data_IF_433802157655
#
_entry.id   IF_433802157655
#
_cell.length_a   1.000
_cell.length_b   1.000
_cell.length_c   1.000
_cell.angle_alpha   90.00
_cell.angle_beta   90.00
_cell.angle_gamma   90.00
#
_symmetry.space_group_name_H-M   'P 1'
#
loop_
_entity.id
_entity.type
_entity.pdbx_description
1 polymer ?
#
# COMPACT_ATOMS: atom_id res chain seq x y z
N UNK A 1 -18.76 9.14 -18.32
CA UNK A 1 -17.64 8.42 -18.27
C UNK A 1 -17.13 7.37 -19.21
N UNK A 2 -16.08 6.96 -19.36
CA UNK A 2 -15.74 5.87 -20.24
C UNK A 2 -14.86 5.20 -18.90
N UNK A 3 -14.71 2.97 -18.97
CA UNK A 3 -14.01 2.31 -18.45
C UNK A 3 -13.54 1.97 -18.95
N UNK A 4 -11.85 1.90 -19.11
CA UNK A 4 -10.96 1.30 -19.68
C UNK A 4 -10.47 0.41 -18.72
N UNK A 5 -10.21 -0.90 -19.05
CA UNK A 5 -9.67 -2.17 -18.30
C UNK A 5 -7.94 -2.40 -18.71
N UNK A 6 -6.85 -2.33 -17.83
CA UNK A 6 -5.40 -2.80 -17.69
C UNK A 6 -5.08 -3.30 -16.77
N UNK A 7 -4.82 -4.94 -16.80
CA UNK A 7 -4.93 -5.97 -15.98
C UNK A 7 -3.17 -6.69 -15.74
N UNK A 8 -3.32 -6.49 -14.35
CA UNK A 8 -1.93 -6.86 -14.26
C UNK A 8 -1.60 -8.50 -13.74
N UNK A 9 -0.92 -9.61 -13.87
CA UNK A 9 -0.73 -11.03 -13.32
C UNK A 9 -0.97 -10.80 -11.94
N UNK A 10 -1.04 -11.90 -11.38
CA UNK A 10 -0.83 -12.24 -9.84
C UNK A 10 0.79 -12.54 -9.91
N UNK A 11 1.73 -12.21 -9.18
CA UNK A 11 3.38 -12.79 -8.78
C UNK A 11 3.05 -13.82 -7.93
N UNK A 12 2.52 -14.20 -6.85
CA UNK A 12 1.83 -15.09 -6.10
C UNK A 12 1.32 -16.84 -6.82
N UNK A 13 0.31 -15.84 -7.65
CA UNK A 13 0.10 -17.54 -8.77
C UNK A 13 1.09 -17.84 -9.45
N UNK A 14 2.13 -17.17 -10.00
CA UNK A 14 3.01 -17.06 -11.21
C UNK A 14 4.98 -17.35 -10.29
N UNK A 15 4.68 -17.55 -9.29
CA UNK A 15 5.84 -17.65 -8.59
C UNK A 15 6.52 -19.17 -8.42
N UNK A 16 7.87 -19.43 -8.76
CA UNK A 16 7.77 -20.34 -8.62
C UNK A 16 8.00 -21.19 -10.35
N UNK A 17 7.26 -19.86 -10.88
CA UNK A 17 7.50 -21.14 -12.56
C UNK A 17 7.81 -19.82 -13.57
N UNK A 18 7.95 -20.10 -14.64
CA UNK A 18 8.58 -19.09 -15.61
C UNK A 18 7.61 -17.77 -16.40
N UNK A 19 6.48 -18.08 -15.69
CA UNK A 19 5.70 -16.91 -16.09
C UNK A 19 5.66 -15.87 -14.83
N UNK A 20 6.16 -15.74 -13.68
CA UNK A 20 7.12 -14.60 -12.84
C UNK A 20 8.02 -13.47 -13.88
N UNK A 21 8.36 -14.08 -15.15
CA UNK A 21 9.60 -13.80 -16.08
C UNK A 21 8.41 -12.33 -16.89
N UNK A 22 7.22 -12.64 -16.91
CA UNK A 22 6.40 -11.59 -17.40
C UNK A 22 6.11 -10.08 -16.22
N UNK A 23 5.96 -10.54 -15.16
CA UNK A 23 5.61 -9.58 -14.22
C UNK A 23 6.02 -8.19 -14.01
N UNK A 24 7.52 -8.29 -14.16
CA UNK A 24 8.10 -6.45 -14.27
C UNK A 24 7.64 -6.09 -15.48
N UNK A 25 7.59 -6.59 -17.01
CA UNK A 25 6.96 -6.63 -18.20
C UNK A 25 5.56 -5.97 -18.06
N UNK A 26 4.78 -6.32 -17.07
CA UNK A 26 3.41 -6.18 -17.06
C UNK A 26 3.21 -5.17 -16.71
N UNK A 27 3.77 -4.04 -16.00
CA UNK A 27 4.07 -2.80 -15.40
C UNK A 27 3.85 -1.81 -16.50
N UNK A 28 5.08 -1.74 -17.29
CA UNK A 28 5.06 -1.31 -18.58
C UNK A 28 3.65 -1.33 -19.72
N UNK A 29 3.60 -1.97 -19.43
CA UNK A 29 2.65 -2.41 -20.61
C UNK A 29 0.95 -1.56 -19.95
N UNK A 30 0.90 -2.04 -18.91
CA UNK A 30 -0.22 -1.45 -18.23
C UNK A 30 -0.46 0.12 -18.23
N UNK A 31 0.98 0.84 -17.76
CA UNK A 31 1.33 2.31 -18.04
C UNK A 31 0.94 2.82 -19.63
N UNK A 32 1.41 2.13 -20.63
CA UNK A 32 0.99 2.56 -21.82
C UNK A 32 0.09 2.24 -22.29
N UNK A 33 -1.13 1.27 -22.10
CA UNK A 33 -2.07 1.16 -22.11
C UNK A 33 -3.27 2.11 -21.50
N UNK A 34 -2.54 2.56 -20.09
CA UNK A 34 -3.09 3.72 -19.46
C UNK A 34 -3.27 4.98 -20.51
N UNK A 35 -1.79 5.41 -20.58
CA UNK A 35 -1.63 6.55 -21.11
C UNK A 35 -2.27 6.35 -22.48
N UNK A 36 -2.42 5.50 -23.68
CA UNK A 36 -2.32 5.32 -24.84
C UNK A 36 -4.46 5.76 -24.86
N UNK A 37 -5.10 5.05 -24.01
CA UNK A 37 -6.75 5.17 -23.78
C UNK A 37 -6.82 6.85 -23.02
N UNK A 38 -5.72 7.20 -22.16
CA UNK A 38 -6.27 8.62 -21.62
C UNK A 38 -6.18 9.72 -22.62
N UNK A 39 -5.11 9.91 -23.79
CA UNK A 39 -4.74 10.62 -24.50
C UNK A 39 -5.42 10.22 -25.65
N UNK A 40 -5.49 9.08 -26.31
CA UNK A 40 -7.23 8.92 -26.92
C UNK A 40 -8.30 9.68 -26.85
N UNK A 41 -8.42 9.94 -26.06
CA UNK A 41 -10.06 10.67 -25.48
C UNK A 41 -9.77 11.94 -24.69
N UNK A 42 -10.90 13.22 -24.42
CA UNK A 42 -10.17 14.20 -23.87
C UNK A 42 -11.02 14.15 -22.97
N UNK A 43 -10.38 13.26 -21.62
CA UNK A 43 -10.93 13.50 -20.69
C UNK A 43 -10.82 14.29 -19.24
N UNK A 44 -11.22 14.85 -18.39
CA UNK A 44 -11.02 16.53 -17.77
C UNK A 44 -10.35 15.53 -16.36
N UNK A 45 -10.52 14.48 -16.38
CA UNK A 45 -10.17 13.84 -14.85
C UNK A 45 -10.47 12.09 -14.73
N UNK A 46 -9.54 11.52 -13.91
CA UNK A 46 -9.65 9.98 -14.05
C UNK A 46 -9.76 9.24 -12.21
N UNK A 47 -10.45 8.43 -12.46
CA UNK A 47 -10.21 7.77 -11.32
C UNK A 47 -9.25 6.29 -11.52
N UNK A 48 -8.34 6.40 -10.91
CA UNK A 48 -6.83 4.96 -11.08
C UNK A 48 -7.96 3.57 -10.07
N UNK A 49 -7.59 2.60 -10.71
CA UNK A 49 -8.20 1.24 -9.34
C UNK A 49 -7.31 0.70 -9.61
N UNK A 50 -6.40 0.27 -8.98
CA UNK A 50 -5.32 -0.83 -8.71
C UNK A 50 -5.01 -1.36 -7.28
N UNK A 51 -4.61 -2.73 -7.51
CA UNK A 51 -4.72 -3.55 -6.13
C UNK A 51 -2.94 -4.32 -5.76
N UNK A 52 -2.39 -4.74 -7.19
CA UNK A 52 -1.77 -5.87 -7.14
C UNK A 52 -0.25 -5.58 -7.05
N UNK A 53 0.47 -5.94 -7.05
CA UNK A 53 2.13 -6.35 -7.41
C UNK A 53 2.51 -4.58 -8.44
N UNK A 54 2.07 -5.17 -9.63
CA UNK A 54 2.68 -4.27 -10.74
C UNK A 54 1.71 -3.39 -11.19
N UNK A 55 0.38 -3.33 -11.31
CA UNK A 55 -0.60 -3.11 -11.53
C UNK A 55 -1.09 -1.26 -10.80
N UNK A 56 -0.63 -1.29 -9.42
CA UNK A 56 -0.45 -0.46 -8.51
C UNK A 56 0.61 0.38 -9.09
N UNK A 57 2.00 0.16 -8.95
CA UNK A 57 2.82 1.18 -9.25
C UNK A 57 2.56 1.20 -11.26
N UNK A 58 1.89 0.68 -11.93
CA UNK A 58 1.88 0.93 -13.26
C UNK A 58 0.79 2.00 -13.50
N UNK A 59 -0.36 1.51 -12.40
CA UNK A 59 -0.99 2.88 -12.26
C UNK A 59 -0.98 4.64 -12.17
N UNK A 60 0.18 4.16 -11.00
CA UNK A 60 0.89 5.95 -10.50
C UNK A 60 1.84 6.38 -11.65
N UNK A 61 2.73 5.56 -12.44
CA UNK A 61 3.14 5.53 -13.58
C UNK A 61 2.32 6.24 -14.68
N UNK A 62 1.10 5.44 -15.08
CA UNK A 62 0.09 5.94 -16.18
C UNK A 62 -0.78 7.81 -15.48
N UNK A 63 -0.98 7.25 -14.35
CA UNK A 63 -1.59 8.75 -13.48
C UNK A 63 -0.46 9.93 -14.09
N UNK A 64 0.67 9.64 -13.57
CA UNK A 64 2.21 10.65 -13.86
C UNK A 64 1.93 10.95 -15.49
N UNK A 65 1.84 10.29 -16.66
CA UNK A 65 2.49 10.55 -17.99
C UNK A 65 1.37 11.44 -18.20
N UNK A 66 -0.08 10.67 -17.83
CA UNK A 66 -1.51 11.49 -18.17
C UNK A 66 -1.60 12.60 -17.59
N UNK A 67 -1.06 13.34 -16.66
CA UNK A 67 -0.90 14.38 -15.98
C UNK A 67 -2.43 15.22 -16.09
N UNK A 68 -3.48 14.43 -15.87
CA UNK A 68 -4.73 15.02 -15.64
C UNK A 68 -5.30 15.31 -13.96
N UNK A 69 -6.37 15.26 -13.32
CA UNK A 69 -6.93 16.24 -12.30
C UNK A 69 -7.21 14.47 -11.93
N UNK A 70 -6.96 13.54 -10.78
CA UNK A 70 -6.85 11.86 -10.90
C UNK A 70 -6.65 11.91 -9.54
N UNK A 71 -7.05 10.40 -8.75
CA UNK A 71 -7.26 10.10 -7.85
C UNK A 71 -7.10 8.65 -7.96
N UNK A 72 -6.23 8.00 -7.09
CA UNK A 72 -5.73 6.14 -6.85
C UNK A 72 -6.92 6.28 -6.00
N UNK A 73 -7.60 4.64 -6.05
CA UNK A 73 -8.09 3.88 -5.05
C UNK A 73 -7.26 2.75 -5.28
N UNK A 74 -7.14 2.28 -4.01
CA UNK A 74 -6.09 1.04 -3.71
C UNK A 74 -7.46 0.04 -3.35
N UNK A 75 -7.92 -1.46 -4.06
CA UNK A 75 -8.10 -2.14 -4.49
C UNK A 75 -8.20 -2.67 -2.75
N UNK A 76 -7.53 -2.74 -1.97
CA UNK A 76 -7.50 -3.16 -0.10
C UNK A 76 -6.95 -4.40 0.05
N UNK A 77 -6.66 -5.16 0.92
CA UNK A 77 -5.94 -6.44 1.20
C UNK A 77 -7.06 -7.47 1.17
N UNK A 78 -6.58 -8.79 1.33
CA UNK A 78 -7.44 -10.37 1.42
C UNK A 78 -7.53 -10.03 3.16
N UNK A 79 -8.95 -10.61 3.29
CA UNK A 79 -8.65 -11.22 4.66
C UNK A 79 -7.21 -12.83 5.24
N UNK A 80 -7.18 -12.80 6.21
CA UNK A 80 -6.50 -13.56 6.46
C UNK A 80 -7.01 -15.04 6.83
N UNK A 81 -6.63 -16.34 6.70
CA UNK A 81 -7.58 -17.42 6.69
C UNK A 81 -7.52 -18.12 7.96
N UNK A 82 -8.26 -19.46 8.39
CA UNK A 82 -8.34 -19.98 9.68
C UNK A 82 -6.74 -19.81 10.00
N UNK A 83 -7.00 -19.65 11.47
CA UNK A 83 -5.34 -19.41 12.39
C UNK A 83 -4.80 -18.61 11.86
N UNK A 84 -5.28 -17.32 11.43
CA UNK A 84 -4.67 -16.26 11.06
C UNK A 84 -3.29 -16.77 10.02
N UNK A 85 -4.00 -17.75 8.84
CA UNK A 85 -3.07 -18.09 8.01
C UNK A 85 -3.08 -17.16 7.11
N UNK A 86 -1.86 -16.95 6.43
CA UNK A 86 -1.96 -16.15 5.32
C UNK A 86 -0.94 -16.50 4.60
N UNK A 87 -0.58 -16.33 2.92
CA UNK A 87 0.06 -17.03 1.43
C UNK A 87 1.64 -17.11 1.47
N UNK A 88 2.34 -16.11 2.54
CA UNK A 88 3.26 -15.87 2.77
C UNK A 88 4.03 -17.08 3.63
N UNK A 89 3.13 -18.36 4.30
CA UNK A 89 3.25 -18.88 4.63
C UNK A 89 3.26 -20.33 3.88
N UNK A 90 2.81 -20.30 3.17
CA UNK A 90 2.64 -21.50 2.13
C UNK A 90 3.61 -22.15 1.85
N UNK A 91 5.12 -21.23 1.65
CA UNK A 91 6.56 -21.49 1.99
C UNK A 91 7.03 -22.52 3.16
N UNK A 92 6.79 -21.95 4.02
CA UNK A 92 6.85 -23.34 5.43
C UNK A 92 5.94 -24.14 5.30
N UNK A 93 5.13 -23.88 4.82
CA UNK A 93 4.22 -25.74 5.03
C UNK A 93 4.97 -26.39 3.97
N UNK A 94 5.47 -25.72 2.67
CA UNK A 94 6.05 -27.05 1.52
C UNK A 94 6.96 -27.30 2.48
N UNK A 95 8.13 -26.29 3.07
CA UNK A 95 9.73 -26.56 3.22
C UNK A 95 9.37 -27.47 4.79
N UNK A 96 7.75 -27.70 5.76
CA UNK A 96 7.75 -28.86 6.55
C UNK A 96 7.49 -30.06 5.92
N UNK A 97 6.73 -30.48 5.15
CA UNK A 97 5.86 -30.94 4.19
C UNK A 97 6.88 -32.11 3.36
N UNK A 98 8.06 -31.25 2.81
CA UNK A 98 9.53 -31.90 2.34
C UNK A 98 10.33 -33.06 3.30
N UNK A 99 10.23 -31.82 4.74
CA UNK A 99 11.24 -32.36 5.65
C UNK A 99 10.03 -33.64 6.35
N UNK A 100 9.06 -33.91 6.00
CA UNK A 100 8.68 -35.04 6.68
C UNK A 100 7.57 -34.61 8.33
N UNK A 101 7.50 -33.44 8.50
CA UNK A 101 7.17 -32.66 9.82
C UNK A 101 5.29 -32.13 9.76
N UNK A 102 5.16 -32.34 8.66
CA UNK A 102 3.61 -32.23 8.40
C UNK A 102 2.96 -33.85 7.46
N UNK A 103 1.59 -33.79 7.58
CA UNK A 103 0.88 -34.49 6.49
C UNK A 103 0.29 -33.81 5.13
N UNK A 104 0.78 -34.50 3.74
CA UNK A 104 -0.23 -33.86 2.70
C UNK A 104 -1.29 -33.27 3.17
N UNK A 105 -2.14 -33.68 3.55
CA UNK A 105 -3.42 -33.04 3.92
C UNK A 105 -3.64 -31.80 4.78
N UNK A 106 -2.34 -31.53 5.55
CA UNK A 106 -2.19 -30.14 6.57
C UNK A 106 -1.71 -29.27 5.34
N UNK A 107 -0.78 -29.55 4.45
CA UNK A 107 -0.66 -28.53 3.22
C UNK A 107 -1.28 -28.65 2.19
N UNK A 108 -2.49 -29.39 2.03
CA UNK A 108 -3.29 -29.11 0.77
C UNK A 108 -4.33 -28.23 1.82
N UNK A 109 -4.80 -28.58 2.76
CA UNK A 109 -5.31 -27.26 3.71
C UNK A 109 -4.82 -26.19 3.57
N UNK A 110 -3.24 -25.61 4.02
CA UNK A 110 -3.11 -24.61 4.15
C UNK A 110 -3.61 -23.67 3.04
N UNK A 111 -2.52 -24.70 1.54
CA UNK A 111 -3.20 -24.17 -0.09
C UNK A 111 -4.25 -23.66 -0.45
N UNK A 112 -5.82 -24.43 0.28
CA UNK A 112 -6.74 -23.97 0.21
C UNK A 112 -7.37 -23.14 1.13
N UNK A 113 -6.72 -22.48 1.75
CA UNK A 113 -7.66 -21.23 3.11
C UNK A 113 -6.33 -20.24 3.29
N UNK A 114 -4.99 -19.96 2.50
CA UNK A 114 -4.31 -18.85 2.44
C UNK A 114 -4.68 -17.77 1.78
N UNK A 115 -5.46 -17.94 0.52
CA UNK A 115 -6.53 -16.77 0.01
C UNK A 115 -7.75 -16.58 0.16
N UNK A 116 -8.64 -16.97 1.46
CA UNK A 116 -10.20 -16.71 1.48
C UNK A 116 -10.77 -15.79 0.98
N UNK A 117 -10.35 -14.33 0.13
CA UNK A 117 -11.03 -13.62 -0.16
C UNK A 117 -10.60 -12.55 -1.18
N UNK A 118 -11.27 -11.76 -1.92
CA UNK A 118 -10.41 -10.83 -3.03
C UNK A 118 -9.95 -9.76 -2.06
N UNK A 119 -8.91 -9.00 -2.88
CA UNK A 119 -7.75 -8.11 -2.46
C UNK A 119 -6.12 -8.30 -2.56
N UNK A 120 -5.22 -7.46 -1.63
CA UNK A 120 -4.21 -8.07 -2.62
C UNK A 120 -3.55 -9.12 -1.24
N UNK A 121 -3.12 -9.18 -1.34
CA UNK A 121 -1.57 -10.86 -0.21
C UNK A 121 -2.16 -10.02 1.00
N UNK A 122 -2.59 -10.87 2.27
CA UNK A 122 -2.70 -10.78 3.13
C UNK A 122 -1.34 -10.34 4.24
N UNK A 123 -0.29 -9.64 3.48
CA UNK A 123 0.50 -9.14 4.40
C UNK A 123 1.04 -7.87 3.77
N UNK A 124 2.51 -7.28 4.67
CA UNK A 124 3.09 -6.38 4.12
C UNK A 124 4.02 -7.28 2.42
N UNK A 125 3.66 -7.51 1.69
CA UNK A 125 4.24 -7.53 0.45
C UNK A 125 4.24 -6.04 -0.54
N UNK A 126 4.60 -6.71 -1.87
CA UNK A 126 5.09 -5.57 -2.86
C UNK A 126 3.60 -4.34 -3.10
N UNK A 127 2.41 -5.05 -3.42
CA UNK A 127 1.14 -4.88 -3.44
C UNK A 127 0.56 -3.93 -2.21
N UNK A 128 0.93 -4.43 -0.94
CA UNK A 128 0.58 -3.86 -0.05
C UNK A 128 1.47 -2.60 0.75
N UNK A 129 2.19 -2.80 0.13
CA UNK A 129 3.54 -1.86 0.09
C UNK A 129 2.93 -0.36 -0.41
N UNK A 130 2.73 -0.95 -1.95
CA UNK A 130 2.74 -0.15 -2.47
C UNK A 130 1.38 0.67 -2.32
N UNK A 131 0.04 0.08 -2.31
CA UNK A 131 -1.41 0.61 -1.82
C UNK A 131 -0.61 1.59 -0.73
N UNK A 132 -0.11 1.35 -0.06
CA UNK A 132 0.43 2.32 1.36
C UNK A 132 1.37 3.67 0.88
N UNK A 133 2.44 3.62 0.06
CA UNK A 133 2.72 4.67 -1.23
C UNK A 133 2.37 5.02 -1.46
N UNK A 134 0.81 4.47 -2.39
CA UNK A 134 -0.30 5.53 -3.06
C UNK A 134 -0.85 6.70 -2.18
N UNK A 135 -0.87 6.24 -0.81
CA UNK A 135 -1.61 7.47 0.13
C UNK A 135 -0.47 7.82 0.73
N UNK A 136 0.84 7.32 0.89
CA UNK A 136 1.49 8.27 1.79
C UNK A 136 2.04 9.17 0.58
N UNK A 137 2.09 9.21 -0.89
CA UNK A 137 2.62 10.04 -1.99
C UNK A 137 1.43 11.27 -2.04
N UNK A 138 0.27 11.26 -1.14
CA UNK A 138 -1.16 11.91 -1.15
C UNK A 138 -1.97 11.44 -2.42
N UNK A 139 -1.76 11.12 -3.33
CA UNK A 139 -2.31 10.30 -4.68
C UNK A 139 -3.82 9.13 -4.15
N UNK A 140 -3.70 8.91 -3.22
CA UNK A 140 -4.98 8.23 -2.55
C UNK A 140 -5.79 9.07 -1.72
N UNK A 141 -7.17 8.74 -0.60
CA UNK A 141 -7.60 9.32 -0.29
C UNK A 141 -6.83 9.08 1.35
N UNK A 142 -7.01 9.99 2.06
CA UNK A 142 -6.32 9.36 3.46
C UNK A 142 -6.99 8.64 4.47
N UNK A 143 -6.75 7.44 4.74
CA UNK A 143 -6.91 6.08 5.48
C UNK A 143 -7.89 5.26 4.56
N UNK A 144 -7.42 5.14 3.41
CA UNK A 144 -8.19 4.37 2.84
C UNK A 144 -7.27 2.78 2.51
N UNK A 145 -5.63 3.14 2.09
CA UNK A 145 -5.21 2.00 2.25
C UNK A 145 -5.46 0.82 3.39
N UNK A 146 -5.32 -0.50 2.53
CA UNK A 146 -5.29 -1.70 3.11
C UNK A 146 -6.42 -1.94 3.79
N UNK A 147 -7.55 -0.71 3.91
CA UNK A 147 -8.99 -1.17 3.90
C UNK A 147 -9.06 -2.86 3.10
N UNK A 148 -9.92 -3.80 4.31
CA UNK A 148 -10.04 -4.90 3.62
C UNK A 148 -11.19 -4.66 2.82
N UNK A 149 -10.72 -5.61 1.60
CA UNK A 149 -11.44 -5.37 0.28
C UNK A 149 -12.54 -5.99 0.16
N UNK A 150 -13.33 -6.70 0.90
CA UNK A 150 -14.60 -7.18 1.23
C UNK A 150 -15.29 -5.72 2.15
N UNK A 151 -15.19 -5.12 3.12
CA UNK A 151 -15.32 -3.87 3.33
C UNK A 151 -16.59 -3.53 3.03
N UNK A 152 -17.31 -2.86 2.89
CA UNK A 152 -18.86 -1.85 2.54
C UNK A 152 -17.66 -0.34 2.78
N UNK A 153 -16.95 0.24 3.23
CA UNK A 153 -16.17 1.19 3.22
C UNK A 153 -15.35 1.24 2.37
N UNK A 154 -14.73 0.17 1.61
CA UNK A 154 -14.00 0.43 0.16
C UNK A 154 -14.95 0.85 -0.68
N UNK A 155 -16.33 0.46 -1.04
CA UNK A 155 -17.36 1.23 -1.85
C UNK A 155 -17.44 2.98 -1.75
N UNK A 156 -17.33 2.94 -0.53
CA UNK A 156 -17.60 4.62 -0.07
C UNK A 156 -16.45 5.25 -0.36
N UNK A 157 -15.38 4.86 0.21
CA UNK A 157 -14.08 5.66 -0.38
C UNK A 157 -13.75 5.48 -2.15
N UNK A 158 -14.35 4.24 -2.62
CA UNK A 158 -14.58 4.72 -4.18
C UNK A 158 -15.37 5.70 -4.58
N UNK A 159 -16.83 6.25 -3.99
CA UNK A 159 -17.49 6.95 -4.29
C UNK A 159 -17.29 8.10 -4.12
N UNK A 160 -16.17 8.51 -2.78
CA UNK A 160 -15.43 9.51 -2.26
C UNK A 160 -14.75 9.95 -3.70
N UNK A 161 -13.40 9.23 -4.22
CA UNK A 161 -12.55 9.33 -5.01
C UNK A 161 -13.03 9.57 -5.68
N UNK A 162 -14.26 9.29 -6.49
CA UNK A 162 -15.16 9.48 -7.87
C UNK A 162 -15.56 11.10 -7.83
N UNK A 163 -16.15 11.61 -6.65
CA UNK A 163 -16.83 12.58 -6.38
C UNK A 163 -15.31 14.07 -6.04
N UNK A 164 -14.44 13.53 -5.44
CA UNK A 164 -12.91 13.95 -5.18
C UNK A 164 -11.90 14.44 -6.75
N UNK A 165 -12.15 13.24 -7.43
CA UNK A 165 -11.78 13.51 -9.01
C UNK A 165 -12.30 15.00 -9.83
N UNK A 166 -14.04 15.06 -9.70
CA UNK A 166 -14.71 16.11 -10.22
C UNK A 166 -14.05 17.46 -9.65
N UNK A 167 -14.34 17.43 -8.25
CA UNK A 167 -13.32 18.64 -7.45
C UNK A 167 -12.01 19.17 -8.26
N UNK A 168 -11.20 17.81 -8.14
CA UNK A 168 -9.90 18.68 -8.52
C UNK A 168 -9.76 18.72 -10.03
N UNK A 169 -10.76 17.87 -11.06
CA UNK A 169 -10.91 19.06 -12.00
C UNK A 169 -11.59 19.92 -12.59
N UNK A 170 -12.40 20.40 -11.48
CA UNK A 170 -12.99 21.94 -11.42
C UNK A 170 -11.92 22.80 -11.10
N UNK A 171 -10.88 22.22 -10.28
CA UNK A 171 -10.28 23.42 -9.88
C UNK A 171 -8.75 23.31 -10.54
N UNK A 172 -8.41 22.38 -11.26
CA UNK A 172 -7.49 22.40 -12.46
C UNK A 172 -6.18 21.41 -11.75
N UNK A 173 -6.07 20.82 -10.16
CA UNK A 173 -5.64 20.36 -9.60
C UNK A 173 -5.05 19.06 -10.28
N UNK A 174 -3.79 18.71 -10.72
CA UNK A 174 -3.17 17.39 -11.15
C UNK A 174 -2.04 17.18 -10.26
N UNK A 175 -2.17 16.06 -10.46
CA UNK A 175 -1.06 15.09 -10.09
C UNK A 175 0.35 15.77 -9.75
N UNK A 176 0.90 16.56 -10.71
CA UNK A 176 2.63 17.01 -10.32
C UNK A 176 1.98 17.93 -9.65
N UNK A 177 1.23 18.85 -9.37
CA UNK A 177 0.91 20.06 -8.59
C UNK A 177 0.95 19.36 -6.94
N UNK A 178 0.78 18.22 -6.65
CA UNK A 178 0.67 17.48 -5.57
C UNK A 178 1.63 16.35 -5.68
N UNK A 179 2.78 15.80 -6.22
CA UNK A 179 3.60 14.98 -6.09
C UNK A 179 4.94 15.80 -6.32
N UNK A 180 5.71 15.93 -4.92
CA UNK A 180 6.78 16.69 -4.98
C UNK A 180 8.15 15.88 -4.50
N UNK A 181 9.05 16.35 -4.27
CA UNK A 181 10.15 15.16 -3.67
C UNK A 181 9.77 15.06 -1.97
N UNK A 182 9.32 16.54 -1.57
CA UNK A 182 8.97 15.98 -0.30
C UNK A 182 7.76 14.93 0.04
N UNK A 183 6.69 14.77 -0.83
CA UNK A 183 6.01 13.61 -0.64
C UNK A 183 6.56 12.74 -0.93
N UNK A 184 7.78 12.31 -2.09
CA UNK A 184 8.45 10.95 -2.13
C UNK A 184 9.21 10.82 -0.33
N UNK A 185 9.71 12.24 -0.04
CA UNK A 185 10.43 11.42 1.18
C UNK A 185 9.24 11.20 2.39
N UNK A 186 8.00 11.85 2.31
CA UNK A 186 6.82 11.00 3.51
C UNK A 186 6.70 9.92 2.93
N UNK A 187 6.86 9.62 1.88
CA UNK A 187 6.78 7.97 1.14
C UNK A 187 7.25 7.04 1.50
N UNK A 188 9.09 7.50 1.52
CA UNK A 188 10.21 6.53 1.65
C UNK A 188 10.51 6.41 3.45
N UNK A 189 9.71 7.53 4.04
CA UNK A 189 9.66 7.79 5.39
C UNK A 189 8.76 6.51 5.69
N UNK A 190 7.59 6.73 5.63
CA UNK A 190 6.68 5.81 6.31
C UNK A 190 6.82 4.27 5.72
N UNK A 191 7.21 4.07 4.35
CA UNK A 191 8.36 2.88 4.19
C UNK A 191 9.18 2.59 5.13
N UNK A 192 10.18 3.09 5.34
CA UNK A 192 10.58 2.60 6.60
C UNK A 192 10.03 2.22 7.86
N UNK A 193 9.23 2.89 8.11
CA UNK A 193 8.51 2.50 9.56
C UNK A 193 7.84 1.44 9.03
N UNK A 194 7.28 0.73 8.60
CA UNK A 194 6.45 -0.04 7.91
C UNK A 194 7.02 -1.68 7.37
N UNK A 195 8.27 -1.52 7.59
CA UNK A 195 9.53 -2.51 7.06
C UNK A 195 8.33 -3.10 5.15
N UNK A 196 8.83 -1.77 4.38
CA UNK A 196 7.96 -1.84 3.33
C UNK A 196 8.96 -3.01 2.29
N UNK A 197 8.09 -3.59 1.30
CA UNK A 197 9.17 -4.32 0.23
C UNK A 197 10.30 -3.61 -0.17
N UNK A 198 10.69 -4.42 -0.39
CA UNK A 198 12.32 -4.08 -1.47
C UNK A 198 11.69 -3.56 -2.40
N UNK A 199 10.87 -3.71 -3.33
CA UNK A 199 10.52 -3.82 -4.45
C UNK A 199 9.66 -2.31 -4.41
N UNK A 200 9.40 -1.60 -3.52
CA UNK A 200 9.34 -0.18 -3.91
C UNK A 200 10.49 0.63 -4.06
N UNK A 201 11.49 -0.12 -3.97
CA UNK A 201 13.19 0.70 -4.18
C UNK A 201 13.12 0.73 -5.85
N UNK A 202 12.74 -0.01 -6.56
CA UNK A 202 12.16 -0.53 -8.26
C UNK A 202 11.18 0.87 -8.50
N UNK A 203 9.90 0.89 -7.75
CA UNK A 203 9.15 1.54 -8.51
C UNK A 203 9.08 2.98 -8.34
N UNK A 204 9.23 3.08 -6.67
CA UNK A 204 9.19 4.68 -6.10
C UNK A 204 10.26 5.75 -7.22
N UNK A 205 11.12 4.85 -7.62
CA UNK A 205 12.28 5.59 -8.43
C UNK A 205 11.59 5.75 -9.93
N UNK A 206 11.22 4.68 -10.49
CA UNK A 206 10.08 4.90 -11.69
C UNK A 206 8.84 5.74 -11.81
N UNK A 207 8.13 6.07 -10.61
CA UNK A 207 6.75 6.68 -10.50
C UNK A 207 7.71 8.03 -10.25
N UNK A 208 8.56 8.30 -9.47
CA UNK A 208 9.38 9.54 -9.58
C UNK A 208 10.16 10.14 -10.75
N UNK A 209 10.81 8.97 -11.53
CA UNK A 209 10.78 9.59 -13.02
C UNK A 209 9.86 9.89 -14.20
N UNK A 210 8.67 9.36 -14.00
CA UNK A 210 7.30 10.27 -15.16
C UNK A 210 7.26 11.22 -14.43
N UNK A 211 7.29 11.57 -13.12
CA UNK A 211 7.22 13.12 -12.54
C UNK A 211 8.48 14.61 -12.73
N UNK A 212 9.57 13.96 -13.35
CA UNK A 212 10.67 14.31 -13.71
C UNK A 212 11.70 14.80 -11.99
N UNK A 213 11.66 13.83 -11.27
CA UNK A 213 11.92 13.35 -9.85
C UNK A 213 12.88 12.36 -10.29
N UNK A 214 13.96 12.94 -9.53
CA UNK A 214 15.28 11.58 -9.43
C UNK A 214 15.37 11.33 -7.80
N UNK A 215 15.46 10.10 -7.85
CA UNK A 215 15.12 9.10 -6.67
C UNK A 215 16.50 8.25 -6.85
N UNK A 216 17.28 7.95 -5.80
CA UNK A 216 18.69 6.67 -6.15
C UNK A 216 18.25 5.76 -4.28
N UNK A 217 19.66 4.85 -4.61
CA UNK A 217 20.05 4.34 -3.42
C UNK A 217 20.09 5.19 -2.56
N UNK A 218 21.04 6.39 -2.61
CA UNK A 218 21.72 7.35 -1.81
C UNK A 218 20.28 7.74 -0.51
N UNK A 219 19.37 8.28 -1.68
CA UNK A 219 17.85 8.94 -1.01
C UNK A 219 17.61 7.63 0.30
N UNK A 220 17.34 6.59 -0.47
CA UNK A 220 16.54 5.30 0.56
C UNK A 220 17.74 5.18 1.64
N UNK A 221 18.91 5.18 1.56
CA UNK A 221 19.62 4.77 2.43
C UNK A 221 19.96 6.11 3.43
N UNK A 222 19.97 7.14 2.75
CA UNK A 222 19.54 8.49 4.27
C UNK A 222 18.24 8.44 4.74
N UNK A 223 17.42 8.12 4.29
CA UNK A 223 16.32 8.39 4.67
C UNK A 223 15.77 6.92 5.62
N UNK A 224 16.17 6.08 5.62
CA UNK A 224 15.84 4.51 6.39
C UNK A 224 17.28 4.78 7.77
N UNK A 225 18.15 5.62 7.60
CA UNK A 225 18.96 5.81 8.70
C UNK A 225 18.49 6.60 9.83
N UNK A 226 18.18 5.63 11.08
CA UNK A 226 17.81 6.51 12.10
C UNK A 226 15.72 6.64 11.94
N UNK A 227 15.56 5.85 10.92
CA UNK A 227 13.72 5.71 10.77
C UNK A 227 13.40 4.89 11.81
N UNK A 228 12.34 5.02 12.35
CA UNK A 228 11.60 3.66 13.05
C UNK A 228 11.32 2.76 12.68
N UNK A 229 11.39 1.75 12.87
CA UNK A 229 10.72 0.72 12.31
C UNK A 229 9.41 0.57 13.52
N UNK A 230 8.03 0.39 12.97
CA UNK A 230 7.11 0.68 14.00
C UNK A 230 6.04 -1.12 13.33
N UNK A 231 5.41 -1.07 12.63
CA UNK A 231 4.79 -1.97 12.79
C UNK A 231 4.76 -3.17 12.34
N UNK A 232 4.39 -4.22 13.05
CA UNK A 232 4.43 -5.77 13.55
C UNK A 232 3.29 -6.45 12.86
N UNK A 233 3.32 -6.08 11.44
CA UNK A 233 2.39 -6.94 10.44
C UNK A 233 3.70 -8.22 9.60
N UNK A 234 3.34 -9.57 9.14
CA UNK A 234 3.85 -9.95 7.92
C UNK A 234 4.23 -9.51 6.86
N UNK A 235 5.12 -10.31 6.43
CA UNK A 235 6.33 -11.47 7.13
C UNK A 235 7.04 -10.98 7.60
N UNK A 236 7.43 -9.67 7.80
CA UNK A 236 8.76 -9.27 9.11
C UNK A 236 8.18 -9.27 11.01
N UNK A 237 6.61 -9.20 10.67
CA UNK A 237 6.32 -9.22 11.35
C UNK A 237 5.18 -10.40 12.16
N UNK A 238 4.21 -10.34 13.34
CA UNK A 238 3.24 -11.33 13.76
C UNK A 238 2.07 -11.41 13.07
N UNK A 239 0.98 -10.17 12.58
CA UNK A 239 -0.32 -10.13 12.42
C UNK A 239 0.13 -10.14 11.24
N UNK A 240 -1.67 -10.44 10.24
CA UNK A 240 -1.76 -9.91 8.81
C UNK A 240 -2.02 -9.06 8.78
N UNK A 241 -2.30 -8.60 7.08
CA UNK A 241 -2.33 -6.95 6.90
C UNK A 241 -4.18 -6.68 7.45
N UNK A 242 -4.69 -6.99 7.34
CA UNK A 242 -5.75 -6.18 7.56
C UNK A 242 -5.71 -5.60 9.12
N UNK A 243 -5.03 -6.22 10.37
CA UNK A 243 -4.81 -5.65 11.09
C UNK A 243 -3.98 -4.06 11.34
N UNK A 244 -3.37 -4.42 10.23
CA UNK A 244 -2.81 -2.45 10.11
C UNK A 244 -3.59 -1.53 10.08
N UNK A 245 -4.67 -1.99 8.74
CA UNK A 245 -6.13 -1.20 8.56
C UNK A 245 -6.99 -0.81 10.25
N UNK A 246 -7.17 -1.76 10.98
CA UNK A 246 -7.60 -1.67 12.14
C UNK A 246 -7.23 -1.03 13.09
N UNK A 247 -5.59 -1.15 13.29
CA UNK A 247 -4.96 -0.45 13.50
C UNK A 247 -4.72 1.24 13.19
N UNK A 248 -5.73 1.90 12.88
CA UNK A 248 -5.80 2.88 12.10
C UNK A 248 -4.64 3.38 11.32
N UNK A 249 -4.29 2.07 10.50
CA UNK A 249 -3.33 2.16 8.71
C UNK A 249 -2.25 3.06 8.88
N UNK A 250 -1.99 3.89 7.52
CA UNK A 250 -1.15 4.62 6.92
C UNK A 250 -1.85 6.17 7.82
N UNK A 251 -2.66 6.51 8.08
CA UNK A 251 -2.53 7.72 9.35
C UNK A 251 -1.99 7.40 10.26
N UNK A 252 -2.20 6.23 10.75
CA UNK A 252 -1.34 5.74 12.36
C UNK A 252 0.05 5.83 12.62
N UNK A 253 0.50 5.33 11.16
CA UNK A 253 1.97 5.33 11.34
C UNK A 253 2.58 6.69 10.74
N UNK A 254 1.77 7.77 10.42
CA UNK A 254 2.28 9.11 9.81
C UNK A 254 2.12 10.13 11.06
N UNK A 255 0.97 9.36 12.12
CA UNK A 255 1.15 10.15 13.29
C UNK A 255 2.42 9.84 14.17
N UNK A 256 2.76 8.53 14.18
CA UNK A 256 3.99 8.20 14.99
C UNK A 256 4.83 8.76 14.46
N UNK A 257 5.08 9.26 13.47
CA UNK A 257 6.60 9.62 12.96
C UNK A 257 6.00 11.33 12.55
N UNK A 258 5.12 11.93 13.05
CA UNK A 258 4.70 13.61 12.44
C UNK A 258 5.37 14.32 12.18
N UNK A 259 6.92 14.18 13.57
CA UNK A 259 7.83 14.98 13.76
C UNK A 259 8.21 15.00 12.73
N UNK A 260 8.95 14.37 11.79
CA UNK A 260 9.84 13.97 10.59
C UNK A 260 9.28 14.18 9.31
N UNK A 261 7.90 14.60 8.83
CA UNK A 261 7.04 14.19 7.83
C UNK A 261 6.98 15.67 7.47
N UNK A 262 6.88 15.86 5.96
CA UNK A 262 6.50 17.36 5.10
C UNK A 262 4.89 17.30 5.34
N UNK A 263 4.67 18.01 6.34
CA UNK A 263 3.32 18.04 6.44
C UNK A 263 2.31 18.91 5.82
N UNK A 264 3.29 19.92 5.44
CA UNK A 264 2.26 21.07 3.85
C UNK A 264 2.58 20.06 2.34
N UNK A 265 2.92 19.22 2.64
CA UNK A 265 2.79 18.38 1.16
C UNK A 265 2.00 18.14 0.96
N UNK A 266 0.75 18.62 -0.36
CA UNK A 266 -0.14 18.46 -0.49
C UNK A 266 -0.90 17.09 -1.43
N UNK A 267 -2.44 16.96 -1.30
CA UNK A 267 -2.34 15.52 -1.56
C UNK A 267 -3.90 16.24 -2.32
N UNK A 268 -4.31 15.04 -3.27
CA UNK A 268 -5.47 14.73 -3.58
C UNK A 268 -7.14 15.61 -2.83
N UNK A 269 -6.84 15.81 -1.80
CA UNK A 269 -8.14 16.22 -0.97
C UNK A 269 -8.32 17.68 -1.79
N UNK A 270 -7.20 18.40 -2.07
CA UNK A 270 -6.42 19.12 -2.14
C UNK A 270 -6.27 20.14 -1.01
N UNK A 271 -5.77 19.64 0.59
CA UNK A 271 -5.98 19.82 1.59
C UNK A 271 -4.02 19.57 1.69
N UNK A 272 -3.51 19.83 2.98
CA UNK A 272 -2.28 19.13 2.93
C UNK A 272 -2.04 18.13 3.96
N UNK A 273 -1.25 17.49 4.08
CA UNK A 273 -1.32 16.39 4.75
C UNK A 273 -1.07 16.13 5.88
N UNK A 274 -0.76 17.39 6.91
CA UNK A 274 -0.96 18.00 8.32
C UNK A 274 -2.34 17.75 8.39
N UNK A 275 -3.29 18.77 7.42
CA UNK A 275 -4.54 19.31 7.52
C UNK A 275 -5.41 17.59 7.54
N UNK A 276 -5.02 17.19 6.59
CA UNK A 276 -5.92 15.45 6.21
C UNK A 276 -5.72 15.07 7.72
N UNK A 277 -4.81 14.69 8.65
CA UNK A 277 -4.21 13.66 9.79
C UNK A 277 -5.18 14.65 10.71
N UNK A 278 -5.06 15.96 11.03
CA UNK A 278 -6.28 16.29 11.90
C UNK A 278 -7.39 15.66 11.89
N UNK A 279 -8.04 16.21 10.57
CA UNK A 279 -9.22 16.13 10.10
C UNK A 279 -9.82 14.25 10.28
N UNK A 280 -8.44 13.54 10.29
CA UNK A 280 -9.39 12.16 10.04
C UNK A 280 -9.21 12.50 11.64
N UNK A 281 -8.79 12.67 12.56
CA UNK A 281 -9.02 12.64 13.87
C UNK A 281 -10.02 13.35 14.24
N UNK A 282 -10.56 14.58 14.26
CA UNK A 282 -11.50 15.26 13.85
C UNK A 282 -13.10 14.89 13.84
N UNK A 283 -12.89 13.57 12.49
CA UNK A 283 -14.18 13.05 12.29
C UNK A 283 -14.03 11.55 12.97
N UNK A 284 -13.13 11.22 13.85
CA UNK A 284 -13.44 9.63 14.18
C UNK A 284 -13.11 8.60 13.48
N UNK A 285 -11.87 8.95 12.79
CA UNK A 285 -11.09 7.61 12.14
C UNK A 285 -11.06 6.79 13.07
N UNK A 286 -10.07 7.09 14.13
CA UNK A 286 -9.39 6.10 14.62
C UNK A 286 -10.42 5.45 15.80
N UNK A 287 -11.14 5.98 16.28
CA UNK A 287 -12.15 5.36 16.99
C UNK A 287 -12.75 4.50 16.15
N UNK A 288 -13.10 4.76 14.38
CA UNK A 288 -13.74 3.71 13.73
C UNK A 288 -13.04 2.53 13.24
N UNK A 289 -11.74 2.85 13.12
CA UNK A 289 -10.63 1.58 13.36
C UNK A 289 -10.62 0.48 14.76
N UNK A 290 -10.56 1.60 15.72
CA UNK A 290 -10.71 0.68 17.27
C UNK A 290 -11.87 -0.06 17.34
N UNK A 291 -12.81 -0.10 16.52
CA UNK A 291 -14.19 -0.27 16.79
C UNK A 291 -13.95 -1.66 15.94
N UNK A 292 -13.33 -1.56 14.54
CA UNK A 292 -12.67 -2.77 13.94
C UNK A 292 -11.96 -3.94 14.46
N UNK A 293 -10.83 -3.21 15.30
CA UNK A 293 -10.35 -4.07 15.70
C UNK A 293 -10.46 -5.25 16.96
N UNK A 294 -11.49 -4.23 17.82
CA UNK A 294 -12.31 -5.07 18.53
C UNK A 294 -13.47 -6.09 18.08
N UNK A 295 -14.16 -5.94 17.00
CA UNK A 295 -14.59 -6.69 16.16
C UNK A 295 -14.07 -7.81 16.10
N UNK A 296 -12.42 -8.04 15.41
CA UNK A 296 -11.11 -8.74 14.94
C UNK A 296 -10.71 -9.57 16.43
N UNK A 297 -10.70 -8.66 17.26
CA UNK A 297 -10.12 -9.56 18.23
C UNK A 297 -11.53 -10.32 18.79
N UNK A 298 -12.83 -10.16 19.00
CA UNK A 298 -13.99 -11.20 19.90
C UNK A 298 -13.61 -11.99 18.39
N UNK A 299 -13.59 -12.22 17.27
CA UNK A 299 -14.30 -13.02 16.00
C UNK A 299 -12.77 -14.29 16.18
N UNK A 300 -11.43 -13.27 16.02
CA UNK A 300 -10.41 -14.63 16.39
C UNK A 300 -9.90 -14.64 17.95
N UNK A 301 -10.63 -14.47 19.12
CA UNK A 301 -10.14 -14.93 20.50
C UNK A 301 -8.83 -13.94 21.25
N UNK A 302 -8.53 -13.03 20.28
CA UNK A 302 -7.52 -11.98 20.48
C UNK A 302 -7.51 -11.12 21.51
N UNK A 303 -6.65 -10.28 22.24
CA UNK A 303 -7.09 -9.33 22.61
C UNK A 303 -6.16 -8.16 22.66
N UNK A 304 -5.79 -7.56 21.20
CA UNK A 304 -4.36 -7.17 20.95
C UNK A 304 -5.00 -5.58 20.56
N UNK A 305 -4.12 -4.31 21.37
CA UNK A 305 -4.52 -3.20 21.31
C UNK A 305 -3.60 -2.49 19.96
N UNK A 306 -4.05 -1.62 19.47
CA UNK A 306 -3.20 -0.70 18.45
C UNK A 306 -1.66 -0.66 18.69
N UNK A 307 -1.20 -0.56 20.09
CA UNK A 307 0.55 -1.14 20.63
C UNK A 307 0.76 -2.39 20.15
N UNK A 308 -0.22 -3.44 20.15
CA UNK A 308 0.57 -4.34 19.54
C UNK A 308 1.15 -4.52 18.21
N UNK A 309 0.07 -3.80 17.25
CA UNK A 309 0.37 -3.78 15.68
C UNK A 309 1.35 -2.57 15.22
N UNK A 310 0.52 -1.30 15.82
CA UNK A 310 1.87 -0.25 15.75
C UNK A 310 2.59 0.24 16.83
N UNK A 311 3.64 0.05 16.76
CA UNK A 311 4.30 0.29 18.29
C UNK A 311 4.34 1.93 18.23
N UNK A 312 4.55 1.86 19.35
CA UNK A 312 4.80 4.20 19.58
C UNK A 312 6.13 4.18 19.13
N UNK A 313 6.10 5.44 18.40
CA UNK A 313 7.63 5.66 18.26
C UNK A 313 8.51 5.73 19.32
N UNK A 314 8.14 6.28 20.24
CA UNK A 314 8.78 5.94 22.03
C UNK A 314 10.13 4.50 22.01
N UNK A 315 8.58 3.43 21.49
CA UNK A 315 8.86 1.89 21.60
C UNK A 315 8.84 1.63 20.33
N UNK A 316 9.95 1.58 19.47
CA UNK A 316 9.85 1.52 18.19
C UNK A 316 10.45 -0.45 18.17
N UNK A 317 9.84 -1.46 17.08
CA UNK A 317 10.50 -2.74 16.72
C UNK A 317 12.29 -2.40 16.66
N UNK A 318 12.54 -1.60 15.35
CA UNK A 318 13.99 -1.01 15.54
C UNK A 318 14.06 0.40 15.31
N UNK A 319 15.75 0.80 15.71
CA UNK A 319 16.08 2.39 15.15
C UNK A 319 16.17 2.77 14.27
N UNK A 320 16.35 1.58 13.61
CA UNK A 320 16.80 1.85 11.92
C UNK A 320 15.46 1.66 11.32
N UNK A 321 15.34 1.95 9.69
CA UNK A 321 14.49 1.50 8.59
C UNK A 321 15.13 0.14 8.14
N UNK A 322 14.32 -0.58 7.60
CA UNK A 322 14.51 -2.48 7.66
C UNK A 322 15.36 -2.07 5.67
N UNK A 323 15.51 -0.89 5.60
CA UNK A 323 16.22 -1.26 3.93
C UNK A 323 17.67 -0.72 4.62
N UNK A 324 18.94 -1.83 4.15
CA UNK A 324 20.41 -1.51 3.70
C UNK A 324 20.73 -1.27 2.36
N UNK A 325 21.52 -0.11 2.01
CA UNK A 325 21.53 -0.34 0.91
C UNK A 325 23.55 -0.57 0.83
N UNK A 326 24.24 -1.48 0.68
CA UNK A 326 25.13 -2.18 0.15
C UNK A 326 26.06 -1.47 -0.86
N UNK A 327 27.07 -1.14 -0.44
CA UNK A 327 28.05 -0.44 -1.23
C UNK A 327 29.44 -1.28 -1.34
N UNK A 328 29.93 -1.51 -2.71
CA UNK A 328 31.10 -2.35 -2.64
C UNK A 328 31.71 -1.98 -4.10
N UNK A 329 32.45 -3.34 -4.28
CA UNK A 329 33.24 -2.65 -5.28
C UNK A 329 32.57 -3.53 -6.89
#
# INVERSE_FOLDING_TARGET
GAIYFATDICDGESQGTDGINFSLASREMIANMIEIHANATPFDGGVYIASCDKGLPANLMGLARVNIPAVMITGGTMHAGPDLLTLEQLGMYSAKYERGEISEEKLDWAKQNACPSCGACSFIGTASTMQIMAEALGLALPGSALLPATSPDLVQYARRAGYQAVVLAKQGLKPSDIVTMDSFENAILVHAAISGSTNALLHLPAIAHEFGIEIDGDTFDRLHRGAKYLLDIRPAGRWPAEFFYYAGGVPAIMEEIRDVLHLDALTVTGKTLGENLDKLKADGFYEHCQQLLDEANARCGLKLTRADIIRPASDPIGTDGSIAVLRGN
#
